data_IF_217142275671
#
_entry.id   IF_217142275671
#
_cell.length_a   1.000
_cell.length_b   1.000
_cell.length_c   1.000
_cell.angle_alpha   90.00
_cell.angle_beta   90.00
_cell.angle_gamma   90.00
#
_symmetry.space_group_name_H-M   'P 1'
#
loop_
_entity.id
_entity.type
_entity.pdbx_description
1 polymer ?
#
# COMPACT_ATOMS: atom_id res chain seq x y z
N UNK A 1 5.17 28.30 -1.27
CA UNK A 1 5.75 28.07 -0.18
C UNK A 1 5.35 28.66 1.08
N UNK A 2 4.49 27.79 2.27
CA UNK A 2 3.96 28.44 3.27
C UNK A 2 4.78 28.70 4.37
N UNK A 3 4.10 29.91 5.34
CA UNK A 3 5.04 30.31 6.67
C UNK A 3 5.38 29.13 7.36
N UNK A 4 6.29 29.13 7.82
CA UNK A 4 6.47 28.34 8.96
C UNK A 4 6.08 28.94 10.47
N UNK A 5 4.89 27.71 10.78
CA UNK A 5 4.37 27.73 12.12
C UNK A 5 5.56 27.56 13.09
N UNK A 6 6.49 28.04 14.12
CA UNK A 6 7.28 27.75 14.08
C UNK A 6 7.56 26.51 15.26
N UNK A 7 8.52 25.60 15.17
CA UNK A 7 8.55 24.67 16.44
C UNK A 7 8.87 25.47 17.90
N UNK A 8 7.93 25.15 18.95
CA UNK A 8 7.96 26.02 20.22
C UNK A 8 9.50 24.97 20.52
N UNK A 9 9.73 26.21 21.38
CA UNK A 9 11.39 25.59 22.19
C UNK A 9 11.38 24.40 23.23
N UNK A 10 10.25 23.91 23.44
CA UNK A 10 9.53 22.63 23.90
C UNK A 10 9.33 22.02 23.25
N UNK A 11 8.97 21.95 21.74
CA UNK A 11 9.04 20.38 21.16
C UNK A 11 10.38 20.03 20.70
N UNK A 12 10.62 19.23 21.42
CA UNK A 12 11.47 17.72 20.81
C UNK A 12 11.42 16.74 20.04
N UNK A 13 10.36 16.57 19.26
CA UNK A 13 10.05 16.05 18.33
C UNK A 13 10.15 16.35 16.95
N UNK A 14 10.95 15.40 16.23
CA UNK A 14 12.16 15.30 15.02
C UNK A 14 10.86 14.85 14.12
N UNK A 15 11.31 15.10 13.05
CA UNK A 15 10.62 14.31 11.23
C UNK A 15 9.34 14.96 11.32
N UNK A 16 8.97 16.24 11.54
CA UNK A 16 7.56 16.93 10.80
C UNK A 16 7.77 18.11 10.12
N UNK A 17 7.10 18.19 9.58
CA UNK A 17 7.36 20.15 9.37
C UNK A 17 5.60 20.38 9.45
N UNK A 18 5.91 21.64 9.42
CA UNK A 18 4.37 22.76 9.24
C UNK A 18 4.14 23.59 7.75
N UNK A 19 2.72 23.83 7.63
CA UNK A 19 2.98 24.71 6.71
C UNK A 19 1.54 25.29 6.00
N UNK A 20 1.20 25.86 5.45
CA UNK A 20 -0.29 25.95 4.76
C UNK A 20 -0.59 25.37 3.35
N UNK A 21 -1.59 24.49 3.06
CA UNK A 21 -2.18 24.46 1.67
C UNK A 21 -3.96 24.86 1.80
N UNK A 22 -3.48 25.88 0.76
CA UNK A 22 -4.91 26.60 0.71
C UNK A 22 -5.68 27.41 1.76
N UNK A 23 -4.61 28.13 2.68
CA UNK A 23 -4.68 29.09 3.67
C UNK A 23 -5.39 27.74 4.76
N UNK A 24 -5.14 26.68 4.88
CA UNK A 24 -5.79 25.78 6.13
C UNK A 24 -3.73 25.11 6.31
N UNK A 25 -3.75 25.17 8.12
CA UNK A 25 -2.90 24.76 8.31
C UNK A 25 -2.61 23.25 8.05
N UNK A 26 -1.62 22.93 8.00
CA UNK A 26 -0.97 21.59 7.95
C UNK A 26 0.13 21.29 8.37
N UNK A 27 0.32 19.87 8.72
CA UNK A 27 1.67 19.48 9.74
C UNK A 27 1.60 18.13 8.42
N UNK A 28 2.91 18.13 8.16
CA UNK A 28 3.33 16.63 7.36
C UNK A 28 4.48 16.18 8.53
N UNK A 29 3.75 14.51 9.21
CA UNK A 29 4.59 14.05 9.66
C UNK A 29 5.38 12.89 8.84
N UNK A 30 6.72 12.30 9.40
CA UNK A 30 7.48 11.43 8.34
C UNK A 30 8.09 10.49 9.59
N UNK A 31 7.50 9.49 9.84
CA UNK A 31 7.95 8.21 10.64
C UNK A 31 9.60 7.90 9.84
N UNK A 32 10.41 7.56 11.13
CA UNK A 32 11.95 7.13 11.16
C UNK A 32 11.57 5.67 10.83
N UNK A 33 11.28 5.68 9.87
CA UNK A 33 11.40 4.17 8.97
C UNK A 33 9.83 3.68 8.51
N UNK A 34 9.93 2.40 7.44
CA UNK A 34 8.95 2.16 7.04
C UNK A 34 8.18 1.00 7.76
N UNK A 35 7.48 1.43 8.68
CA UNK A 35 6.53 -0.14 10.03
C UNK A 35 5.45 0.84 10.41
N UNK A 36 4.45 0.24 10.59
CA UNK A 36 3.38 0.21 11.26
C UNK A 36 3.54 0.84 12.99
N UNK A 37 5.00 0.84 13.67
CA UNK A 37 4.94 1.15 15.04
C UNK A 37 5.56 2.63 14.58
N UNK A 38 6.70 2.86 14.36
CA UNK A 38 6.95 4.21 14.29
C UNK A 38 6.04 5.02 13.45
N UNK A 39 5.66 4.76 12.25
CA UNK A 39 4.02 5.35 11.95
C UNK A 39 2.98 6.03 13.00
N UNK A 40 2.32 4.91 13.54
CA UNK A 40 1.83 5.23 15.07
C UNK A 40 2.15 5.87 15.99
N UNK A 41 3.38 5.64 15.98
CA UNK A 41 4.17 6.47 17.32
C UNK A 41 4.21 7.90 16.77
N UNK A 42 4.99 8.21 15.50
CA UNK A 42 4.58 9.70 15.20
C UNK A 42 3.19 9.74 14.96
N UNK A 43 2.49 9.40 14.69
CA UNK A 43 0.72 9.97 14.94
C UNK A 43 0.03 10.05 15.97
N UNK A 44 0.74 9.24 17.44
CA UNK A 44 0.46 9.89 18.55
C UNK A 44 1.27 11.25 19.31
N UNK A 45 2.06 11.30 18.46
CA UNK A 45 2.83 12.53 19.05
C UNK A 45 2.71 13.75 18.35
N UNK A 46 1.92 13.53 16.88
CA UNK A 46 1.53 14.65 16.07
C UNK A 46 -0.57 15.22 17.20
N UNK A 47 -0.36 14.02 17.38
CA UNK A 47 -1.92 14.37 18.35
C UNK A 47 -1.59 14.86 19.42
N UNK A 48 -0.74 14.80 20.20
CA UNK A 48 -0.15 15.22 21.38
C UNK A 48 0.09 17.08 21.21
N UNK A 49 0.73 17.27 20.62
CA UNK A 49 1.66 18.30 20.03
C UNK A 49 0.58 19.18 19.26
N UNK A 50 -0.03 18.62 18.04
CA UNK A 50 -0.75 19.64 17.24
C UNK A 50 -1.91 19.62 18.31
N UNK A 51 -2.97 20.61 18.43
CA UNK A 51 -4.21 21.32 19.26
C UNK A 51 -5.04 21.02 17.71
N UNK A 52 -6.05 20.70 17.59
CA UNK A 52 -7.13 20.83 16.53
C UNK A 52 -6.80 20.00 15.65
N UNK A 53 -6.07 19.02 15.03
CA UNK A 53 -6.55 18.03 13.67
C UNK A 53 -7.64 17.54 13.77
N UNK A 54 -8.35 18.42 12.53
CA UNK A 54 -9.73 17.94 12.11
C UNK A 54 -9.32 16.59 11.14
N UNK A 55 -9.09 16.21 10.77
CA UNK A 55 -8.54 15.54 9.42
C UNK A 55 -6.92 15.19 9.70
N UNK A 56 -6.26 13.54 9.48
CA UNK A 56 -5.68 13.00 9.94
C UNK A 56 -5.56 11.80 8.25
N UNK A 57 -4.81 12.63 7.35
CA UNK A 57 -4.61 11.40 6.01
C UNK A 57 -3.26 10.85 6.12
N UNK A 58 -3.02 9.57 5.78
CA UNK A 58 -1.99 8.28 6.19
C UNK A 58 -1.76 8.23 4.22
N UNK A 59 -0.41 9.01 3.89
CA UNK A 59 -0.18 9.12 2.82
C UNK A 59 0.85 8.33 1.65
N UNK A 60 0.86 7.55 1.51
CA UNK A 60 2.39 6.80 1.13
C UNK A 60 1.83 6.51 -0.35
N UNK A 61 3.30 5.43 -0.73
CA UNK A 61 2.96 4.34 -1.81
C UNK A 61 2.80 3.36 -1.35
N UNK A 62 2.03 2.37 -2.23
CA UNK A 62 1.13 0.75 -1.69
C UNK A 62 1.43 -0.06 -2.82
N UNK A 63 1.37 -1.59 -2.37
CA UNK A 63 0.83 -2.15 -3.38
C UNK A 63 -0.07 -2.37 -3.82
N UNK A 64 -0.79 -2.60 -4.54
CA UNK A 64 -2.73 -2.99 -5.09
C UNK A 64 -2.39 -4.47 -5.80
N UNK A 65 -3.90 -4.40 -5.34
CA UNK A 65 -4.13 -5.45 -5.68
C UNK A 65 -4.76 -5.34 -7.45
N UNK A 66 -4.41 -6.51 -8.45
CA UNK A 66 -4.42 -5.75 -9.77
C UNK A 66 -5.82 -5.23 -10.12
N UNK A 67 -7.28 -5.79 -9.54
CA UNK A 67 -8.12 -5.38 -9.67
C UNK A 67 -9.07 -5.34 -8.64
N UNK A 68 -9.95 -4.04 -8.60
CA UNK A 68 -11.19 -3.84 -7.47
C UNK A 68 -11.96 -4.85 -6.70
N UNK A 69 -11.99 -5.35 -5.72
CA UNK A 69 -13.34 -5.90 -5.46
C UNK A 69 -14.57 -5.65 -5.61
N UNK A 70 -15.07 -5.40 -6.59
CA UNK A 70 -16.64 -5.24 -6.87
C UNK A 70 -17.01 -6.30 -7.79
N UNK A 71 -18.50 -6.41 -8.42
CA UNK A 71 -18.82 -7.22 -9.11
C UNK A 71 -18.59 -7.02 -10.69
N UNK A 72 -18.26 -5.88 -11.06
CA UNK A 72 -17.90 -5.11 -12.03
C UNK A 72 -16.23 -4.56 -11.45
N UNK A 73 -14.75 -5.65 -11.87
CA UNK A 73 -13.34 -5.30 -11.50
C UNK A 73 -13.12 -4.47 -12.09
N UNK A 74 -12.85 -3.34 -12.26
CA UNK A 74 -12.19 -2.39 -12.78
C UNK A 74 -10.26 -2.81 -12.33
N UNK A 75 -9.53 -2.56 -13.45
CA UNK A 75 -8.14 -2.89 -13.28
C UNK A 75 -7.41 -1.65 -12.51
N UNK A 76 -6.47 -2.03 -11.91
CA UNK A 76 -5.40 -0.72 -11.03
C UNK A 76 -4.49 -0.38 -11.42
N UNK A 77 -4.40 0.36 -11.98
CA UNK A 77 -2.47 1.05 -12.47
C UNK A 77 -1.59 1.29 -11.62
N UNK A 78 0.19 1.09 -11.97
CA UNK A 78 0.83 1.38 -11.04
C UNK A 78 1.00 3.18 -11.45
N UNK A 79 0.79 4.01 -10.40
CA UNK A 79 0.36 5.51 -10.80
C UNK A 79 -0.78 5.87 -10.32
N UNK A 80 -2.12 4.89 -10.29
CA UNK A 80 -3.50 4.92 -9.41
C UNK A 80 -3.53 5.34 -8.00
N UNK A 81 -4.08 6.59 -7.55
CA UNK A 81 -4.68 7.31 -6.49
C UNK A 81 -5.86 6.28 -5.98
N UNK A 82 -5.24 5.58 -4.81
CA UNK A 82 -6.49 5.02 -4.13
C UNK A 82 -6.79 5.89 -2.72
N UNK A 83 -8.08 5.95 -3.12
CA UNK A 83 -8.50 6.23 -1.41
C UNK A 83 -9.24 5.62 -0.55
N UNK A 84 -8.90 5.16 0.40
CA UNK A 84 -9.56 3.85 1.16
C UNK A 84 -10.59 4.67 1.69
N UNK A 85 -11.62 3.73 2.26
CA UNK A 85 -12.63 4.02 2.97
C UNK A 85 -12.76 3.30 4.22
N UNK A 86 -11.79 2.01 4.65
CA UNK A 86 -11.40 1.31 5.59
C UNK A 86 -10.44 0.44 5.37
N UNK A 87 -9.80 0.50 6.86
CA UNK A 87 -8.42 -0.25 6.77
C UNK A 87 -8.45 -1.72 7.30
N UNK A 88 -7.84 -2.50 7.53
CA UNK A 88 -7.95 -3.68 7.80
C UNK A 88 -6.54 -4.51 8.01
N UNK A 89 -6.38 -4.91 9.77
CA UNK A 89 -4.98 -5.33 10.07
C UNK A 89 -5.36 -6.73 9.26
N UNK A 90 -4.54 -7.51 8.08
CA UNK A 90 -4.79 -8.49 7.81
C UNK A 90 -3.84 -9.93 8.18
N UNK A 91 -2.69 -9.33 8.95
CA UNK A 91 -1.83 -10.13 9.39
C UNK A 91 -1.86 -9.85 11.17
N UNK A 92 -3.34 -9.29 11.71
CA UNK A 92 -3.34 -9.70 13.15
C UNK A 92 -4.47 -10.82 13.47
N UNK A 93 -4.04 -11.87 13.50
CA UNK A 93 -4.22 -13.48 13.96
C UNK A 93 -3.84 -14.55 14.25
N UNK A 94 -4.26 -15.61 14.66
CA UNK A 94 -3.58 -16.72 14.57
C UNK A 94 -2.85 -17.65 13.94
N UNK A 95 -1.45 -18.30 13.83
CA UNK A 95 -1.27 -19.07 12.58
C UNK A 95 -1.55 -20.08 13.65
N UNK A 96 -2.45 -21.31 12.88
CA UNK A 96 -2.89 -22.75 12.94
C UNK A 96 -1.96 -23.47 11.77
N UNK A 97 -1.90 -24.97 12.51
CA UNK A 97 -1.54 -26.18 11.50
C UNK A 97 -2.69 -25.82 10.48
N UNK A 98 -3.40 -26.03 10.50
CA UNK A 98 -4.58 -25.50 9.31
C UNK A 98 -4.25 -24.46 8.68
N UNK A 99 -3.92 -23.19 8.89
CA UNK A 99 -4.00 -21.98 8.28
C UNK A 99 -3.85 -20.79 9.42
N UNK A 100 -3.65 -19.84 8.50
CA UNK A 100 -3.64 -18.57 9.28
C UNK A 100 -5.23 -18.31 9.43
N UNK A 101 -5.64 -17.56 10.40
CA UNK A 101 -6.92 -17.33 10.72
C UNK A 101 -6.96 -15.79 11.75
N UNK A 102 -7.66 -14.73 11.24
CA UNK A 102 -7.50 -13.36 11.45
C UNK A 102 -8.54 -13.35 12.81
N UNK A 103 -7.88 -12.56 13.65
CA UNK A 103 -8.61 -12.14 14.64
C UNK A 103 -9.95 -11.24 13.88
N UNK A 104 -10.84 -10.86 14.56
CA UNK A 104 -12.38 -10.89 14.34
C UNK A 104 -13.12 -10.09 15.20
N UNK A 105 -12.64 -10.13 16.30
CA UNK A 105 -13.19 -9.81 17.70
C UNK A 105 -13.29 -7.55 17.51
N UNK A 106 -14.34 -7.37 18.27
CA UNK A 106 -14.64 -5.90 18.19
C UNK A 106 -13.34 -5.20 18.52
N UNK A 107 -12.55 -5.81 19.54
CA UNK A 107 -11.36 -5.64 19.72
C UNK A 107 -10.58 -5.42 18.96
N UNK A 108 -10.06 -6.29 18.05
CA UNK A 108 -9.31 -6.76 17.30
C UNK A 108 -9.46 -5.71 15.92
N UNK A 109 -10.88 -5.15 15.70
CA UNK A 109 -10.97 -4.49 14.27
C UNK A 109 -11.01 -3.12 14.66
N UNK A 110 -10.03 -2.55 13.39
CA UNK A 110 -9.37 -1.40 13.48
C UNK A 110 -11.01 -0.34 13.33
N UNK A 111 -11.07 0.75 14.11
CA UNK A 111 -12.12 2.07 14.10
C UNK A 111 -12.66 2.26 13.17
N UNK A 112 -13.60 2.72 12.64
CA UNK A 112 -14.18 3.35 11.48
C UNK A 112 -14.08 4.98 11.48
N UNK A 113 -13.69 5.04 10.00
CA UNK A 113 -13.84 6.50 10.61
C UNK A 113 -14.81 7.32 11.08
N UNK A 114 -14.63 8.61 11.81
CA UNK A 114 -15.77 8.88 12.26
C UNK A 114 -16.99 9.55 11.60
N UNK A 115 -17.84 10.19 11.43
CA UNK A 115 -19.09 10.47 11.06
C UNK A 115 -18.82 11.76 10.37
N UNK A 116 -17.63 12.93 10.33
CA UNK A 116 -17.66 14.08 9.73
C UNK A 116 -16.53 13.77 8.61
N UNK A 117 -15.01 13.00 8.92
CA UNK A 117 -14.31 11.74 8.08
C UNK A 117 -15.18 11.16 6.68
N UNK A 118 -16.25 10.46 7.32
CA UNK A 118 -16.75 9.27 6.44
C UNK A 118 -18.27 9.80 5.73
N UNK A 119 -18.95 10.82 5.94
CA UNK A 119 -19.69 11.82 4.93
C UNK A 119 -18.64 12.39 4.24
N UNK A 120 -17.19 13.44 4.50
CA UNK A 120 -16.52 13.76 3.31
C UNK A 120 -16.24 12.69 2.48
N UNK A 121 -15.53 11.81 2.96
CA UNK A 121 -14.82 10.68 1.91
C UNK A 121 -16.20 10.69 0.62
N UNK A 122 -17.66 9.85 1.34
CA UNK A 122 -18.38 9.64 0.72
C UNK A 122 -19.18 10.99 -0.58
N UNK A 123 -18.73 12.31 0.33
CA UNK A 123 -18.93 13.12 -0.50
C UNK A 123 -18.16 13.46 -1.62
N UNK A 124 -17.12 12.77 -1.71
CA UNK A 124 -16.09 12.81 -2.91
C UNK A 124 -16.13 11.64 -4.04
N UNK A 125 -17.15 10.65 -3.28
CA UNK A 125 -17.46 9.78 -4.28
C UNK A 125 -18.39 10.22 -5.61
N UNK A 126 -19.10 11.25 -5.06
CA UNK A 126 -20.58 11.52 -5.72
C UNK A 126 -19.87 11.91 -7.28
N UNK A 127 -20.39 11.69 -8.31
CA UNK A 127 -19.83 11.95 -9.72
C UNK A 127 -19.05 13.25 -10.00
N UNK A 128 -19.80 14.05 -9.92
CA UNK A 128 -19.19 15.67 -9.81
C UNK A 128 -17.96 16.04 -8.95
N UNK A 129 -17.90 15.39 -8.00
CA UNK A 129 -16.88 16.20 -7.39
C UNK A 129 -15.50 14.84 -7.36
N UNK A 130 -15.83 13.93 -8.00
CA UNK A 130 -14.89 12.65 -8.05
C UNK A 130 -14.14 13.23 -9.71
N UNK A 131 -15.07 13.70 -10.77
CA UNK A 131 -14.64 13.99 -12.04
C UNK A 131 -13.66 15.50 -11.78
N UNK A 132 -13.89 16.23 -10.49
CA UNK A 132 -13.67 17.42 -10.26
C UNK A 132 -12.20 17.83 -10.12
N UNK A 133 -11.50 16.34 -8.66
CA UNK A 133 -10.79 15.96 -8.18
C UNK A 133 -9.73 15.20 -9.10
N UNK A 134 -10.25 14.15 -9.54
CA UNK A 134 -9.22 13.27 -10.82
C UNK A 134 -8.95 14.90 -11.86
N UNK A 135 -9.81 15.63 -12.25
CA UNK A 135 -9.52 16.18 -13.30
C UNK A 135 -8.24 17.45 -12.76
N UNK A 136 -8.24 17.80 -11.89
CA UNK A 136 -7.22 18.87 -10.86
C UNK A 136 -5.80 17.86 -10.90
N UNK A 137 -6.26 16.30 -10.06
CA UNK A 137 -4.84 15.70 -9.78
C UNK A 137 -4.34 15.52 -10.99
N UNK A 138 -5.06 15.18 -12.27
CA UNK A 138 -4.31 14.98 -13.49
C UNK A 138 -3.79 16.19 -13.82
N UNK A 139 -4.31 17.35 -13.53
CA UNK A 139 -3.38 18.36 -13.76
C UNK A 139 -2.10 18.76 -13.14
N UNK A 140 -2.27 18.58 -11.94
CA UNK A 140 -0.91 18.56 -11.28
C UNK A 140 -0.02 17.61 -11.21
N UNK A 141 -0.17 16.39 -11.50
CA UNK A 141 0.52 15.55 -11.68
C UNK A 141 0.99 15.67 -13.20
N UNK A 142 0.53 16.35 -14.31
CA UNK A 142 1.13 16.47 -15.77
C UNK A 142 2.05 17.66 -15.34
N UNK A 143 1.58 18.65 -14.61
CA UNK A 143 3.17 19.64 -14.27
C UNK A 143 3.78 19.25 -13.32
N UNK A 144 3.83 18.33 -12.57
CA UNK A 144 4.97 17.81 -12.25
C UNK A 144 5.62 16.77 -13.14
N UNK A 145 5.15 16.31 -13.32
CA UNK A 145 5.93 15.38 -14.77
C UNK A 145 6.66 16.51 -15.86
N UNK A 146 6.27 17.70 -16.22
CA UNK A 146 6.75 18.18 -16.93
C UNK A 146 8.03 18.77 -16.38
N UNK A 147 8.02 19.20 -14.97
CA UNK A 147 8.63 19.97 -14.37
C UNK A 147 10.30 18.90 -14.36
N UNK A 148 9.98 17.56 -14.19
CA UNK A 148 10.57 16.48 -13.32
C UNK A 148 10.21 15.36 -13.83
N UNK A 149 11.06 14.24 -15.37
CA UNK A 149 10.84 13.80 -15.92
C UNK A 149 10.38 12.08 -14.97
N UNK A 150 11.50 12.41 -13.86
CA UNK A 150 11.43 10.67 -13.48
C UNK A 150 10.08 10.70 -12.49
N UNK A 151 9.50 11.42 -12.70
CA UNK A 151 7.92 11.22 -12.14
C UNK A 151 7.44 10.37 -12.83
N UNK A 152 7.33 10.64 -14.16
CA UNK A 152 6.57 10.44 -15.49
C UNK A 152 6.48 8.70 -15.26
N UNK A 153 5.30 8.63 -15.08
CA UNK A 153 4.71 6.78 -15.73
C UNK A 153 5.24 6.57 -16.77
N UNK A 154 5.70 5.36 -17.12
CA UNK A 154 6.26 4.51 -18.01
C UNK A 154 5.33 4.14 -18.97
N UNK A 155 3.45 4.30 -18.65
CA UNK A 155 2.61 4.02 -19.13
C UNK A 155 1.90 2.50 -19.01
N UNK A 156 0.72 2.31 -19.14
CA UNK A 156 0.09 1.31 -18.51
C UNK A 156 0.20 0.14 -19.83
N UNK A 157 0.88 0.49 -20.87
CA UNK A 157 1.41 -0.81 -21.62
C UNK A 157 2.50 -1.31 -20.86
N UNK A 158 3.04 -0.63 -20.10
CA UNK A 158 4.49 -1.22 -19.06
C UNK A 158 4.21 -1.67 -17.90
N UNK A 159 3.00 -1.42 -17.09
CA UNK A 159 2.05 -2.26 -16.36
C UNK A 159 1.50 -3.88 -16.80
N UNK A 160 2.40 -4.55 -15.93
CA UNK A 160 2.05 -6.14 -16.63
C UNK A 160 1.47 -7.14 -14.99
N UNK A 161 0.40 -7.50 -15.31
CA UNK A 161 -0.30 -8.05 -14.36
C UNK A 161 -0.41 -9.52 -14.43
N UNK A 162 0.02 -10.13 -13.62
CA UNK A 162 0.11 -11.94 -13.09
C UNK A 162 -0.94 -12.32 -12.82
N UNK A 163 -1.44 -13.31 -12.73
CA UNK A 163 -2.46 -14.24 -12.46
C UNK A 163 -2.15 -14.27 -11.07
N UNK A 164 -3.03 -14.80 -10.13
CA UNK A 164 -2.55 -15.15 -8.40
C UNK A 164 -1.60 -16.10 -8.27
N UNK A 165 -2.22 -17.50 -9.26
CA UNK A 165 -1.38 -18.16 -9.30
C UNK A 165 0.01 -18.44 -9.90
N UNK A 166 0.54 -17.27 -10.48
CA UNK A 166 1.70 -17.37 -10.74
C UNK A 166 3.25 -17.36 -9.89
N UNK A 167 3.68 -18.05 -10.61
CA UNK A 167 4.93 -18.23 -9.42
C UNK A 167 6.66 -17.25 -10.07
N UNK A 168 6.97 -15.88 -9.44
CA UNK A 168 8.41 -15.85 -10.56
C UNK A 168 9.25 -16.84 -9.97
N UNK A 169 9.27 -17.37 -10.80
CA UNK A 169 10.77 -18.85 -10.60
C UNK A 169 11.20 -18.94 -12.19
N UNK A 170 12.61 -19.74 -11.88
CA UNK A 170 12.86 -20.03 -13.34
C UNK A 170 11.80 -21.07 -14.03
N UNK A 171 11.55 -20.08 -14.93
CA UNK A 171 10.37 -20.79 -16.21
C UNK A 171 10.78 -21.76 -17.18
N UNK A 172 12.17 -21.99 -17.43
CA UNK A 172 12.68 -23.24 -18.26
C UNK A 172 13.22 -24.24 -17.12
N UNK A 173 13.18 -25.25 -17.45
CA UNK A 173 12.94 -26.07 -16.66
C UNK A 173 14.62 -26.71 -16.33
N UNK A 174 15.81 -25.64 -16.43
CA UNK A 174 17.25 -26.19 -17.17
C UNK A 174 17.43 -25.63 -16.11
N UNK A 175 17.95 -26.51 -14.85
CA UNK A 175 18.78 -27.08 -13.98
C UNK A 175 18.49 -26.30 -12.34
N UNK A 176 17.35 -26.02 -12.05
CA UNK A 176 17.15 -25.73 -10.81
C UNK A 176 15.95 -26.48 -9.85
N UNK A 177 16.90 -27.10 -9.22
CA UNK A 177 15.83 -28.43 -8.33
C UNK A 177 15.07 -27.58 -7.46
N UNK A 178 14.99 -26.39 -7.37
CA UNK A 178 14.18 -25.49 -6.24
C UNK A 178 12.85 -25.36 -6.81
N UNK A 179 12.89 -24.78 -7.94
CA UNK A 179 12.18 -24.16 -8.84
C UNK A 179 11.11 -24.94 -9.73
N UNK A 180 12.02 -26.01 -10.06
CA UNK A 180 11.22 -27.53 -10.49
C UNK A 180 10.41 -27.70 -9.72
N UNK A 181 10.31 -27.75 -8.55
CA UNK A 181 9.36 -28.93 -7.37
C UNK A 181 8.72 -27.20 -7.24
N UNK A 182 8.51 -26.12 -7.60
CA UNK A 182 7.33 -25.30 -7.09
C UNK A 182 6.43 -25.41 -7.74
N UNK A 183 5.46 -25.67 -7.76
CA UNK A 183 4.17 -26.12 -8.12
C UNK A 183 3.23 -25.92 -7.29
N UNK A 184 3.43 -25.44 -6.03
CA UNK A 184 2.29 -25.10 -4.95
C UNK A 184 3.24 -23.52 -3.86
N UNK A 185 2.46 -23.00 -3.81
CA UNK A 185 2.24 -21.80 -2.97
C UNK A 185 3.32 -21.44 -1.90
N UNK A 186 3.45 -22.35 -1.12
CA UNK A 186 4.43 -23.30 -0.08
C UNK A 186 5.44 -23.78 -0.24
N UNK A 187 5.73 -23.74 -1.96
CA UNK A 187 6.77 -24.47 -1.95
C UNK A 187 7.87 -23.22 -2.63
N UNK A 188 9.02 -23.42 -1.95
CA UNK A 188 10.31 -22.77 -2.46
C UNK A 188 10.46 -22.15 -3.69
N UNK A 189 10.89 -21.01 -3.77
CA UNK A 189 11.55 -20.22 -5.35
C UNK A 189 12.87 -19.96 -4.54
N UNK A 190 14.29 -20.40 -5.81
CA UNK A 190 15.12 -20.20 -5.49
C UNK A 190 15.80 -19.25 -5.01
N UNK A 191 16.52 -18.59 -4.68
CA UNK A 191 17.29 -17.50 -4.28
C UNK A 191 18.02 -16.70 -5.36
N UNK A 192 17.91 -17.32 -6.54
CA UNK A 192 18.75 -17.03 -7.48
C UNK A 192 17.59 -16.18 -8.45
N UNK A 193 16.34 -17.19 -8.80
CA UNK A 193 15.35 -16.50 -9.12
C UNK A 193 14.65 -15.27 -8.51
N UNK A 194 14.64 -15.57 -7.05
CA UNK A 194 13.98 -13.86 -5.77
C UNK A 194 14.70 -12.76 -6.38
N UNK A 195 16.05 -12.99 -6.43
CA UNK A 195 16.94 -11.68 -7.05
C UNK A 195 16.90 -11.29 -8.46
N UNK A 196 16.65 -12.27 -9.43
CA UNK A 196 16.84 -12.28 -10.80
C UNK A 196 15.36 -10.49 -11.24
N UNK A 197 15.63 -10.45 -12.22
CA UNK A 197 14.94 -9.39 -12.82
C UNK A 197 13.93 -10.41 -14.04
N UNK A 198 12.30 -9.53 -13.97
CA UNK A 198 11.51 -10.45 -15.04
C UNK A 198 12.17 -10.49 -16.27
N UNK A 199 12.72 -9.90 -17.07
CA UNK A 199 13.14 -9.97 -18.23
C UNK A 199 14.17 -11.21 -18.28
N UNK A 200 15.29 -11.57 -17.35
CA UNK A 200 15.75 -12.26 -17.23
C UNK A 200 15.03 -13.66 -16.80
N UNK A 201 13.74 -13.99 -16.00
CA UNK A 201 12.83 -15.08 -15.84
C UNK A 201 12.29 -15.16 -17.11
N UNK A 202 11.77 -14.30 -17.57
CA UNK A 202 10.92 -14.07 -19.30
C UNK A 202 9.70 -14.25 -18.24
N UNK A 203 9.53 -12.96 -17.33
CA UNK A 203 7.87 -13.22 -16.98
C UNK A 203 6.79 -13.15 -17.89
N UNK A 204 6.93 -12.23 -19.10
CA UNK A 204 6.33 -11.21 -19.97
C UNK A 204 5.16 -11.98 -20.44
N UNK A 205 5.97 -13.88 -20.95
CA UNK A 205 4.91 -14.66 -21.87
C UNK A 205 3.38 -14.94 -20.96
N UNK A 206 3.69 -14.59 -19.73
CA UNK A 206 1.97 -14.80 -18.85
C UNK A 206 0.93 -13.82 -18.48
N UNK A 207 1.90 -12.64 -18.81
CA UNK A 207 1.07 -11.23 -18.15
C UNK A 207 -0.01 -10.81 -18.99
N UNK A 208 -1.07 -11.06 -18.02
CA UNK A 208 -3.00 -10.19 -18.64
C UNK A 208 -1.86 -9.09 -19.12
N UNK A 209 -3.03 -7.94 -20.10
CA UNK A 209 -3.03 -6.76 -20.66
C UNK A 209 -4.22 -6.45 -20.69
N UNK A 210 -4.70 -5.48 -19.42
CA UNK A 210 -6.09 -5.14 -19.11
C UNK A 210 -5.86 -3.62 -19.50
N UNK A 211 -7.33 -3.16 -20.10
CA UNK A 211 -7.22 -1.57 -20.23
C UNK A 211 -7.38 -0.39 -19.32
N UNK A 212 -6.81 0.15 -19.88
CA UNK A 212 -6.66 1.40 -18.54
C UNK A 212 -7.67 1.62 -18.41
N UNK A 213 -8.15 2.18 -16.75
CA UNK A 213 -9.44 2.24 -16.80
C UNK A 213 -9.51 3.48 -14.97
N UNK A 214 -9.38 4.80 -14.78
CA UNK A 214 -9.56 5.52 -13.70
C UNK A 214 -8.46 5.55 -13.15
N UNK A 215 -7.92 6.75 -12.89
CA UNK A 215 -6.75 7.33 -11.92
C UNK A 215 -7.09 7.25 -10.43
N UNK A 216 -8.27 7.18 -10.18
CA UNK A 216 -8.60 7.45 -8.67
C UNK A 216 -9.61 6.59 -8.38
N UNK A 217 -9.06 5.56 -7.78
CA UNK A 217 -10.24 4.57 -7.12
C UNK A 217 -10.78 4.43 -5.79
N UNK A 218 -12.14 4.03 -5.24
CA UNK A 218 -12.13 4.52 -3.83
C UNK A 218 -12.38 2.94 -3.42
N UNK A 219 -11.62 2.38 -2.56
CA UNK A 219 -11.17 0.94 -2.04
C UNK A 219 -12.10 1.20 -0.68
N UNK A 220 -13.83 0.18 -0.86
CA UNK A 220 -14.91 0.72 -0.24
C UNK A 220 -15.07 -1.07 0.29
N UNK A 221 -14.42 -2.12 -0.35
CA UNK A 221 -14.79 -3.30 0.19
C UNK A 221 -13.48 -3.98 0.37
N UNK A 222 -13.68 -4.93 1.13
CA UNK A 222 -12.37 -5.78 1.08
C UNK A 222 -11.07 -5.97 0.37
N UNK A 223 -10.12 -5.35 0.47
CA UNK A 223 -9.38 -5.86 -0.83
C UNK A 223 -9.20 -7.18 -0.40
N UNK A 224 -10.02 -8.45 -1.00
CA UNK A 224 -9.12 -9.86 -0.84
C UNK A 224 -8.26 -10.29 -1.65
N UNK A 225 -6.83 -8.99 -0.75
CA UNK A 225 -5.83 -9.46 -1.30
C UNK A 225 -5.69 -11.51 -1.83
N UNK A 226 -5.83 -11.62 -3.24
CA UNK A 226 -5.82 -13.19 -3.15
C UNK A 226 -4.44 -13.93 -2.46
N UNK A 227 -4.20 -13.45 -1.49
CA UNK A 227 -2.95 -14.64 -0.87
C UNK A 227 -1.89 -13.68 -1.33
N UNK A 228 -1.44 -12.83 -1.50
CA UNK A 228 0.38 -12.33 -1.95
C UNK A 228 0.93 -13.11 -0.10
N UNK A 229 1.15 -14.18 -0.41
CA UNK A 229 2.06 -14.99 0.79
C UNK A 229 3.25 -14.79 -0.04
N UNK A 230 3.56 -13.74 0.95
CA UNK A 230 5.37 -13.50 1.06
C UNK A 230 6.01 -14.89 1.15
N UNK A 231 6.82 -15.42 0.34
CA UNK A 231 7.81 -16.33 0.91
C UNK A 231 8.80 -15.37 1.77
N UNK A 232 8.35 -15.94 3.31
CA UNK A 232 9.18 -15.80 4.17
C UNK A 232 10.58 -16.83 3.61
N UNK A 233 11.82 -16.19 3.48
CA UNK A 233 12.91 -16.14 3.78
C UNK A 233 13.17 -17.00 4.85
N UNK A 234 13.68 -17.92 5.48
CA UNK A 234 13.88 -18.44 6.74
C UNK A 234 14.47 -17.33 8.07
N UNK A 235 13.92 -17.55 8.70
CA UNK A 235 14.23 -16.77 10.00
C UNK A 235 14.08 -18.06 11.44
N UNK A 236 15.36 -18.87 11.46
CA UNK A 236 15.07 -19.61 12.57
C UNK A 236 15.22 -19.33 13.98
N UNK A 237 13.37 -19.20 14.09
CA UNK A 237 13.67 -19.20 15.71
C UNK A 237 13.60 -20.76 16.83
N UNK A 238 15.47 -20.53 16.86
CA UNK A 238 15.27 -20.85 17.87
C UNK A 238 15.25 -21.09 19.32
N UNK A 239 14.05 -21.34 19.98
CA UNK A 239 13.61 -21.25 20.89
C UNK A 239 14.66 -22.59 21.54
N UNK A 240 15.83 -21.92 22.64
CA UNK A 240 16.37 -22.83 23.16
C UNK A 240 15.50 -22.98 24.69
N UNK A 241 15.09 -23.88 25.02
CA UNK A 241 14.91 -24.82 26.71
C UNK A 241 16.03 -24.48 27.23
N UNK A 242 15.83 -23.88 28.28
CA UNK A 242 17.03 -24.35 29.14
C UNK A 242 16.08 -23.76 30.91
N UNK A 243 15.40 -25.25 31.24
CA UNK A 243 15.25 -25.19 32.74
C UNK A 243 16.49 -26.02 32.73
N UNK A 244 16.68 -25.39 33.99
CA UNK A 244 16.94 -25.83 35.32
C UNK A 244 16.70 -24.76 36.24
#
# INVERSE_FOLDING_TARGET
MGKDYGKSEHDRSSGYTTGLIEKRPVVIASPRGIDVLNAANQAAEMSRISQNIKLAMLVGVTGGAPFTPKPEPVPIFLGDIIISTSVIHYDFGWQYTDGYKRKKGIEDILGRANQEVATFVSGLQRRRALARITNQMNGDIAELCQRCLEFASPGPEQDHFFPSDYRRKHQTQQGCSTCDKCQQWDHLVCEAAEKSSCDELKCVDRCLIPEPANIVAFSGDTLRYSRERKCRGKERWALGSNRE
#
